data_IF_754909967669
#
_entry.id   IF_754909967669
#
_cell.length_a   1.000
_cell.length_b   1.000
_cell.length_c   1.000
_cell.angle_alpha   90.00
_cell.angle_beta   90.00
_cell.angle_gamma   90.00
#
_symmetry.space_group_name_H-M   'P 1'
#
loop_
_entity.id
_entity.type
_entity.pdbx_description
1 polymer ?
#
# COMPACT_ATOMS: atom_id res chain seq x y z
N UNK A 1 8.05 0.56 -5.67
CA UNK A 1 9.06 1.18 -5.61
C UNK A 1 9.45 1.86 -7.06
N UNK A 2 9.05 1.08 -7.75
CA UNK A 2 9.48 0.94 -9.15
C UNK A 2 8.40 2.40 -9.84
N UNK A 3 7.14 2.53 -9.46
CA UNK A 3 6.48 3.66 -9.95
C UNK A 3 6.59 4.87 -9.34
N UNK A 4 5.92 5.09 -8.04
CA UNK A 4 5.96 6.39 -7.47
C UNK A 4 7.16 6.87 -7.08
N UNK A 5 8.08 5.70 -6.72
CA UNK A 5 9.43 6.38 -6.37
C UNK A 5 10.27 6.17 -7.51
N UNK A 6 10.32 5.76 -8.38
CA UNK A 6 11.24 5.95 -9.64
C UNK A 6 12.60 4.85 -9.38
N UNK A 7 12.65 3.82 -8.57
CA UNK A 7 13.56 3.12 -8.36
C UNK A 7 14.10 2.38 -9.38
N UNK A 8 15.19 2.42 -9.44
CA UNK A 8 15.87 1.52 -11.14
C UNK A 8 15.71 0.20 -10.49
N UNK A 9 15.60 -1.28 -11.64
CA UNK A 9 14.96 -2.12 -10.84
C UNK A 9 16.04 -3.09 -9.73
N UNK A 10 17.79 -2.51 -10.02
CA UNK A 10 18.43 -3.31 -9.12
C UNK A 10 18.27 -2.47 -7.80
N UNK A 11 18.01 -1.24 -7.52
CA UNK A 11 17.59 -0.77 -6.43
C UNK A 11 16.54 -1.20 -5.48
N UNK A 12 15.64 -1.47 -6.72
CA UNK A 12 13.85 -1.99 -6.23
C UNK A 12 14.71 -3.41 -5.28
N UNK A 13 15.65 -4.14 -5.96
CA UNK A 13 15.48 -5.72 -5.56
C UNK A 13 16.43 -5.64 -4.24
N UNK A 14 17.62 -4.63 -4.53
CA UNK A 14 18.25 -4.17 -2.98
C UNK A 14 17.36 -3.62 -2.00
N UNK A 15 16.54 -2.63 -2.41
CA UNK A 15 15.59 -2.03 -1.38
C UNK A 15 14.30 -3.18 -0.81
N UNK A 16 14.09 -4.58 -1.24
CA UNK A 16 13.16 -5.18 -1.34
C UNK A 16 13.83 -6.50 -0.59
N UNK A 17 14.97 -6.36 -0.73
CA UNK A 17 16.02 -7.05 0.33
C UNK A 17 16.05 -7.00 1.60
N UNK A 18 16.35 -5.57 1.73
CA UNK A 18 16.48 -4.83 3.18
C UNK A 18 15.25 -4.90 4.10
N UNK A 19 14.17 -4.22 3.00
CA UNK A 19 13.02 -4.62 3.98
C UNK A 19 12.61 -5.78 4.37
N UNK A 20 12.61 -6.84 3.36
CA UNK A 20 12.44 -8.20 4.18
C UNK A 20 13.19 -9.13 5.40
N UNK A 21 14.52 -8.56 5.62
CA UNK A 21 15.26 -8.62 6.54
C UNK A 21 14.78 -7.98 7.88
N UNK A 22 14.13 -6.33 7.65
CA UNK A 22 13.79 -5.10 8.98
C UNK A 22 12.65 -6.03 9.35
N UNK A 23 11.13 -6.21 7.65
CA UNK A 23 10.20 -6.34 8.58
C UNK A 23 9.81 -8.12 8.81
N UNK A 24 10.50 -8.53 8.40
CA UNK A 24 10.39 -10.45 9.24
C UNK A 24 10.93 -10.78 9.90
N UNK A 25 12.18 -10.09 10.39
CA UNK A 25 12.86 -10.94 11.27
C UNK A 25 11.87 -11.15 12.78
N UNK A 26 11.11 -10.25 13.38
CA UNK A 26 10.92 -10.73 14.41
C UNK A 26 9.05 -11.24 14.20
N UNK A 27 8.48 -11.93 14.44
CA UNK A 27 7.27 -12.38 14.64
C UNK A 27 6.23 -12.25 15.81
N UNK A 28 5.06 -11.79 16.05
CA UNK A 28 4.88 -11.65 17.86
C UNK A 28 4.40 -13.22 18.06
N UNK A 29 3.92 -13.11 19.09
CA UNK A 29 3.91 -14.25 20.18
C UNK A 29 3.09 -14.81 19.60
N UNK A 30 2.68 -16.51 19.42
CA UNK A 30 1.41 -17.06 19.53
C UNK A 30 -0.17 -16.94 20.11
N UNK A 31 -0.63 -16.57 19.30
CA UNK A 31 -2.48 -15.91 19.66
C UNK A 31 -2.29 -14.51 19.74
N UNK A 32 -1.59 -13.60 18.91
CA UNK A 32 -1.93 -12.32 18.60
C UNK A 32 -2.15 -12.11 17.10
N UNK A 33 -3.07 -11.49 16.75
CA UNK A 33 -4.24 -10.78 15.68
C UNK A 33 -2.71 -11.20 14.43
N UNK A 34 -1.81 -11.11 14.08
CA UNK A 34 -0.79 -10.83 13.01
C UNK A 34 0.09 -11.46 13.72
N UNK A 35 0.79 -12.49 12.54
CA UNK A 35 2.43 -12.78 12.85
C UNK A 35 3.52 -11.41 12.31
N UNK A 36 3.59 -10.26 12.04
CA UNK A 36 4.55 -9.40 12.11
C UNK A 36 4.39 -7.97 12.34
N UNK A 37 4.75 -7.20 12.81
CA UNK A 37 4.99 -6.06 13.29
C UNK A 37 4.62 -5.34 11.92
N UNK A 38 2.87 -4.46 11.51
CA UNK A 38 2.62 -3.56 10.62
C UNK A 38 3.65 -2.33 10.46
N UNK A 39 3.49 -1.78 12.08
CA UNK A 39 4.29 -0.60 12.28
C UNK A 39 5.98 -0.67 11.11
N UNK A 40 6.81 -1.96 11.93
CA UNK A 40 7.63 -2.00 10.96
C UNK A 40 8.11 -1.95 9.11
N UNK A 41 6.91 -2.11 8.78
CA UNK A 41 6.86 -1.85 7.47
C UNK A 41 5.89 -0.62 7.25
N UNK A 42 5.70 0.03 7.78
CA UNK A 42 5.27 1.18 7.74
C UNK A 42 6.15 2.61 7.80
N UNK A 43 7.21 2.17 8.69
CA UNK A 43 8.70 2.69 9.41
C UNK A 43 9.16 2.67 7.95
N UNK A 44 9.74 1.24 7.71
CA UNK A 44 10.48 1.66 6.58
C UNK A 44 9.99 1.62 5.01
N UNK A 45 8.62 2.08 4.46
CA UNK A 45 8.09 2.76 3.92
C UNK A 45 8.27 3.96 3.86
N UNK A 46 7.98 4.16 4.79
CA UNK A 46 8.10 5.74 5.18
C UNK A 46 9.27 6.33 4.95
N UNK A 47 10.17 5.79 5.29
CA UNK A 47 11.86 6.35 5.57
C UNK A 47 12.06 6.01 3.68
N UNK A 48 11.78 5.48 3.10
CA UNK A 48 11.96 4.95 1.16
C UNK A 48 11.32 6.35 0.88
N UNK A 49 10.14 6.73 1.38
CA UNK A 49 9.47 7.91 0.58
C UNK A 49 9.99 9.12 1.02
N UNK A 50 10.45 9.48 2.52
CA UNK A 50 11.32 10.89 2.82
C UNK A 50 12.24 10.19 1.63
N UNK A 51 13.25 9.43 1.95
CA UNK A 51 14.44 9.74 0.88
C UNK A 51 14.15 9.94 -0.78
N UNK A 52 12.81 9.51 -1.15
CA UNK A 52 13.00 9.62 -2.65
C UNK A 52 12.08 10.69 -2.82
N UNK A 53 11.46 11.44 -2.26
CA UNK A 53 10.18 12.07 -2.83
C UNK A 53 10.72 13.15 -1.08
N UNK A 54 11.68 13.13 -0.75
CA UNK A 54 11.68 14.65 -0.09
C UNK A 54 10.06 14.61 1.05
N UNK A 55 9.08 13.55 1.29
CA UNK A 55 8.01 14.16 2.09
C UNK A 55 7.76 12.47 2.57
N UNK A 56 7.97 12.03 3.96
CA UNK A 56 7.56 10.61 4.24
C UNK A 56 5.56 10.57 4.35
N UNK A 57 5.13 11.57 4.06
CA UNK A 57 3.42 11.40 4.19
C UNK A 57 3.04 12.27 2.84
N UNK A 58 4.04 11.83 1.62
CA UNK A 58 3.60 11.78 0.17
C UNK A 58 2.30 11.26 0.01
N UNK A 59 1.74 12.13 -0.83
CA UNK A 59 -0.31 11.45 -1.27
C UNK A 59 0.03 10.65 -2.08
N UNK A 60 -0.62 9.57 -2.69
CA UNK A 60 -1.15 9.08 -4.44
C UNK A 60 -1.00 10.03 -5.20
N UNK A 61 -1.81 10.78 -5.11
CA UNK A 61 -1.59 12.07 -6.65
C UNK A 61 -0.65 13.06 -6.32
N UNK A 62 0.27 13.10 -5.75
CA UNK A 62 1.25 13.96 -5.50
C UNK A 62 1.92 14.19 -6.94
N UNK A 63 1.91 13.32 -7.91
CA UNK A 63 2.64 13.76 -9.29
C UNK A 63 1.50 14.10 -10.32
N UNK A 64 0.62 14.58 -10.24
CA UNK A 64 -0.15 15.20 -11.22
C UNK A 64 -0.33 14.69 -12.29
N UNK A 65 -0.98 15.17 -13.60
CA UNK A 65 -0.83 14.13 -14.70
C UNK A 65 0.49 14.21 -15.83
N UNK A 66 1.70 15.15 -15.53
CA UNK A 66 2.85 14.94 -15.88
C UNK A 66 3.32 13.59 -15.62
N UNK A 67 3.37 12.35 -14.66
CA UNK A 67 3.88 11.75 -14.78
C UNK A 67 4.37 10.70 -15.98
N UNK A 68 5.51 10.17 -16.09
CA UNK A 68 5.51 9.07 -17.48
C UNK A 68 4.65 8.00 -16.68
N UNK A 69 4.86 7.48 -15.80
CA UNK A 69 4.12 6.10 -15.10
C UNK A 69 2.86 6.41 -14.11
N UNK A 70 1.83 6.19 -15.02
CA UNK A 70 0.45 5.67 -14.52
C UNK A 70 0.31 4.63 -13.49
N UNK A 71 0.03 4.82 -12.37
CA UNK A 71 0.21 3.34 -11.12
C UNK A 71 -0.66 3.63 -10.24
N UNK A 72 -1.14 2.07 -10.05
CA UNK A 72 -1.80 2.19 -9.21
C UNK A 72 -1.76 1.00 -7.71
N UNK A 73 -2.39 1.00 -6.68
CA UNK A 73 -2.51 -0.30 -5.98
C UNK A 73 -3.47 -0.54 -5.54
N UNK A 74 -3.81 -2.00 -5.41
CA UNK A 74 -5.07 -2.56 -5.06
C UNK A 74 -5.18 -3.18 -3.64
N UNK A 75 -5.95 -2.53 -3.09
CA UNK A 75 -6.40 -3.18 -1.26
C UNK A 75 -7.85 -3.95 -1.65
N UNK A 76 -8.81 -4.61 -0.67
CA UNK A 76 -9.90 -5.33 -0.51
C UNK A 76 -10.64 -4.56 0.86
N UNK A 77 -11.43 -3.73 0.66
CA UNK A 77 -12.43 -3.30 1.54
C UNK A 77 -12.57 -4.75 2.61
N UNK A 78 -12.34 -4.15 3.94
CA UNK A 78 -12.31 -5.52 4.80
C UNK A 78 -13.90 -6.04 4.92
N UNK A 79 -15.22 -5.28 4.63
CA UNK A 79 -16.32 -5.24 4.92
C UNK A 79 -17.08 -5.93 3.38
N UNK A 80 -16.43 -5.52 2.22
CA UNK A 80 -16.93 -5.82 0.56
C UNK A 80 -16.41 -7.02 0.25
N UNK A 81 -15.63 -7.60 0.96
CA UNK A 81 -14.74 -9.38 0.37
C UNK A 81 -15.78 -9.97 -0.71
N UNK A 82 -17.20 -10.03 -0.36
CA UNK A 82 -17.88 -11.00 -0.85
C UNK A 82 -18.07 -10.46 -2.66
N UNK A 83 -18.07 -8.96 -2.60
CA UNK A 83 -18.07 -8.67 -4.10
C UNK A 83 -17.31 -8.74 -4.88
N UNK A 84 -15.61 -9.03 -4.37
CA UNK A 84 -14.64 -9.04 -4.90
C UNK A 84 -13.99 -7.66 -5.89
N UNK A 85 -14.49 -6.46 -5.64
CA UNK A 85 -14.18 -5.50 -6.40
C UNK A 85 -13.09 -5.07 -5.22
N UNK A 86 -12.03 -4.50 -5.73
CA UNK A 86 -11.02 -3.99 -5.13
C UNK A 86 -11.08 -2.42 -4.82
N UNK A 87 -10.78 -1.69 -4.10
CA UNK A 87 -10.04 -0.15 -3.90
C UNK A 87 -9.14 -0.35 -4.44
N UNK A 88 -8.82 0.53 -5.57
CA UNK A 88 -7.72 1.01 -6.62
C UNK A 88 -6.97 2.19 -6.05
N UNK A 89 -6.16 2.97 -5.49
CA UNK A 89 -5.26 3.79 -4.89
C UNK A 89 -4.92 4.19 -6.21
N UNK A 90 -5.03 4.89 -6.71
CA UNK A 90 -3.91 5.84 -7.83
C UNK A 90 -3.20 6.48 -7.89
N UNK A 91 -2.25 7.18 -8.91
CA UNK A 91 -1.17 8.28 -9.07
C UNK A 91 -1.81 9.54 -10.28
N UNK A 92 -3.12 9.05 -10.62
CA UNK A 92 -3.56 9.11 -11.93
C UNK A 92 -5.28 9.91 -11.40
N UNK A 93 -6.12 11.23 -12.03
CA UNK A 93 -7.51 11.11 -12.20
C UNK A 93 -8.01 10.19 -12.69
N UNK A 94 -9.39 9.98 -12.42
CA UNK A 94 -10.11 9.30 -13.32
C UNK A 94 -11.48 10.53 -13.25
N UNK A 95 -12.33 10.15 -14.37
CA UNK A 95 -13.60 10.58 -14.72
C UNK A 95 -14.28 10.48 -13.57
N UNK A 96 -14.66 9.29 -13.12
CA UNK A 96 -15.60 8.65 -12.03
C UNK A 96 -15.04 8.46 -10.69
N UNK A 97 -15.35 9.05 -9.67
CA UNK A 97 -15.37 8.60 -8.60
C UNK A 97 -13.81 9.42 -7.76
N UNK A 98 -14.12 9.73 -6.95
CA UNK A 98 -13.23 10.45 -5.76
C UNK A 98 -11.98 8.92 -5.70
N UNK A 99 -11.09 8.68 -6.19
CA UNK A 99 -9.99 8.04 -5.93
C UNK A 99 -9.36 8.31 -4.28
N UNK A 100 -9.34 7.47 -3.12
CA UNK A 100 -8.90 7.73 -2.05
C UNK A 100 -7.03 8.66 -2.45
N UNK A 101 -7.30 10.15 -2.21
CA UNK A 101 -5.93 10.76 -2.52
C UNK A 101 -5.19 10.62 -1.01
N UNK A 102 -4.66 8.59 -0.40
CA UNK A 102 -3.94 8.55 1.03
C UNK A 102 -2.76 8.50 0.52
N UNK A 103 -1.81 8.45 1.85
CA UNK A 103 -0.54 8.63 1.79
C UNK A 103 -0.05 6.98 0.65
N UNK A 104 1.13 7.25 0.08
CA UNK A 104 1.56 6.24 -0.26
C UNK A 104 2.28 5.05 0.51
N UNK A 105 2.69 5.73 1.74
CA UNK A 105 2.86 4.42 2.69
C UNK A 105 1.55 3.14 3.34
N UNK A 106 0.61 4.12 3.15
CA UNK A 106 -1.05 3.62 3.25
C UNK A 106 -1.77 3.09 2.18
N UNK A 107 -1.61 3.46 1.18
CA UNK A 107 -1.94 1.91 -0.17
C UNK A 107 -1.04 1.33 0.06
N UNK A 108 0.04 1.27 0.47
CA UNK A 108 1.28 0.07 0.25
C UNK A 108 1.04 -0.83 1.82
N UNK A 109 0.56 -0.28 2.79
CA UNK A 109 0.30 -1.09 3.95
C UNK A 109 -1.06 -1.76 3.85
N UNK A 110 -2.42 -1.33 2.94
CA UNK A 110 -3.45 -1.54 2.82
C UNK A 110 -3.38 -2.69 1.74
N UNK A 111 -2.51 -2.84 0.43
CA UNK A 111 -2.00 -4.14 -0.27
C UNK A 111 -1.47 -5.55 0.48
N UNK A 112 -0.55 -5.02 1.63
CA UNK A 112 0.07 -5.89 2.38
C UNK A 112 -0.44 -6.41 3.45
N UNK A 113 -2.01 -5.98 3.86
CA UNK A 113 -2.50 -6.26 4.92
C UNK A 113 -3.09 -7.63 4.83
N UNK A 114 -2.56 -8.90 4.60
CA UNK A 114 -2.90 -9.79 4.44
C UNK A 114 -3.44 -10.82 5.27
N UNK A 115 -4.45 -11.29 5.75
CA UNK A 115 -5.00 -11.88 7.28
C UNK A 115 -4.20 -12.64 7.15
N UNK A 116 -3.67 -13.08 9.22
CA UNK A 116 -3.05 -13.63 9.77
C UNK A 116 -1.42 -13.05 9.27
N UNK A 117 -1.03 -12.42 8.40
CA UNK A 117 0.32 -11.86 8.41
C UNK A 117 0.65 -10.12 8.66
N UNK A 118 0.07 -9.76 8.20
CA UNK A 118 -0.39 -8.29 8.80
C UNK A 118 -1.66 -7.74 9.48
N UNK A 119 -2.05 -6.88 10.24
CA UNK A 119 -3.50 -6.18 10.54
C UNK A 119 -3.82 -5.37 9.62
N UNK A 120 -5.09 -5.34 9.22
CA UNK A 120 -5.57 -4.45 8.59
C UNK A 120 -5.15 -3.13 9.00
N UNK A 121 -5.53 -1.95 8.03
CA UNK A 121 -5.42 -0.66 7.96
C UNK A 121 -6.59 0.36 8.07
N UNK A 122 -6.98 1.05 8.58
CA UNK A 122 -7.73 1.99 7.90
C UNK A 122 -7.16 3.11 7.20
N UNK A 123 -8.07 3.65 6.52
CA UNK A 123 -8.08 4.92 5.34
C UNK A 123 -8.94 6.01 5.43
N UNK A 124 -8.64 6.60 5.52
CA UNK A 124 -9.44 7.74 5.48
C UNK A 124 -9.88 8.99 5.99
N UNK A 125 -10.56 10.09 5.91
CA UNK A 125 -10.81 11.41 6.73
C UNK A 125 -11.19 10.98 8.24
N UNK A 126 -11.46 11.42 9.29
CA UNK A 126 -12.43 11.79 10.32
C UNK A 126 -13.90 10.91 10.40
N UNK A 127 -14.12 11.46 9.48
CA UNK A 127 -15.98 11.24 9.37
C UNK A 127 -16.23 9.90 8.05
N UNK A 128 -15.04 8.96 7.23
CA UNK A 128 -15.38 7.95 6.50
C UNK A 128 -14.10 7.84 6.28
N UNK A 129 -13.70 6.50 7.09
CA UNK A 129 -12.44 5.73 7.18
C UNK A 129 -12.99 4.19 6.85
N UNK A 130 -12.62 3.88 6.29
CA UNK A 130 -12.60 2.01 5.58
C UNK A 130 -11.58 1.73 5.55
N UNK A 131 -11.66 0.22 6.41
CA UNK A 131 -10.98 -0.76 6.72
C UNK A 131 -10.61 -1.60 5.23
N UNK A 132 -9.02 -1.80 5.16
CA UNK A 132 -8.93 -2.61 4.21
C UNK A 132 -8.21 -3.70 4.87
N UNK A 133 -8.09 -4.62 4.18
CA UNK A 133 -7.34 -6.19 3.77
C UNK A 133 -6.13 -6.01 2.54
N UNK A 134 -5.58 -6.81 2.70
CA UNK A 134 -4.59 -7.14 1.43
C UNK A 134 -4.93 -7.54 0.16
N UNK A 135 -4.55 -6.65 -1.28
CA UNK A 135 -5.01 -7.27 -2.29
C UNK A 135 -4.95 -8.69 -2.97
N UNK A 136 -4.05 -9.14 -2.33
CA UNK A 136 -3.67 -10.96 -2.53
C UNK A 136 -5.43 -11.48 -2.09
N UNK A 137 -6.51 -11.10 -1.24
CA UNK A 137 -7.63 -11.17 -1.29
C UNK A 137 -8.83 -10.79 -2.18
N UNK A 138 -9.20 -11.76 -2.84
CA UNK A 138 -10.27 -11.81 -4.04
C UNK A 138 -9.59 -10.95 -5.57
N UNK A 139 -8.34 -9.69 -5.29
CA UNK A 139 -8.15 -9.24 -6.15
C UNK A 139 -6.48 -9.25 -6.21
N UNK A 140 -5.77 -10.85 -6.34
CA UNK A 140 -4.65 -10.80 -6.20
C UNK A 140 -4.01 -10.75 -7.49
N UNK A 141 -4.70 -10.90 -8.52
CA UNK A 141 -4.53 -10.23 -10.34
C UNK A 141 -5.15 -9.09 -10.94
N UNK A 142 -4.08 -8.03 -10.62
CA UNK A 142 -4.25 -6.37 -10.62
C UNK A 142 -4.73 -6.10 -12.32
N UNK A 143 -4.32 -7.11 -13.06
CA UNK A 143 -4.69 -7.12 -14.96
C UNK A 143 -6.16 -6.97 -15.04
N UNK A 144 -6.65 -7.87 -14.29
CA UNK A 144 -8.40 -7.62 -14.23
C UNK A 144 -9.08 -6.33 -14.10
N UNK A 145 -8.13 -4.97 -13.53
CA UNK A 145 -8.51 -4.19 -12.92
C UNK A 145 -8.24 -3.08 -13.55
N UNK A 146 -7.80 -2.58 -14.87
CA UNK A 146 -7.26 -1.70 -15.81
C UNK A 146 -8.50 -1.77 -17.00
#
# INVERSE_FOLDING_TARGET
MLGPLRMSVADAITTYAQMSEQVFSETKWKGRDSTFKASKLEAFIKRIIATKLGNPNARMMVLGNNEPSKTFICAMPAHNINSAIPRLFRTYQVPKGSTFNCMIWEAARATSATPNIFKPIEIGDSSMQELFIGGGVGCNNPMRQV
#
